data_IF_209770992015
#
_entry.id   IF_209770992015
#
_cell.length_a   1.000
_cell.length_b   1.000
_cell.length_c   1.000
_cell.angle_alpha   90.00
_cell.angle_beta   90.00
_cell.angle_gamma   90.00
#
_symmetry.space_group_name_H-M   'P 1'
#
loop_
_entity.id
_entity.type
_entity.pdbx_description
1 polymer ?
#
# COMPACT_ATOMS: atom_id res chain seq x y z
N UNK A 1 33.82 -26.98 -27.63
CA UNK A 1 32.76 -27.25 -26.56
C UNK A 1 32.82 -26.14 -25.12
N UNK A 2 33.75 -26.21 -24.64
CA UNK A 2 33.91 -25.43 -23.16
C UNK A 2 33.49 -23.87 -23.46
N UNK A 3 34.69 -23.42 -24.60
CA UNK A 3 34.49 -22.58 -25.24
C UNK A 3 33.06 -21.66 -25.52
N UNK A 4 32.32 -22.26 -26.06
CA UNK A 4 31.05 -21.72 -26.35
C UNK A 4 29.43 -22.12 -24.95
N UNK A 5 29.97 -23.12 -24.38
CA UNK A 5 29.33 -23.03 -23.05
C UNK A 5 29.33 -22.04 -21.87
N UNK A 6 31.12 -21.32 -22.11
CA UNK A 6 31.72 -20.56 -21.43
C UNK A 6 30.68 -19.00 -21.66
N UNK A 7 30.95 -19.20 -23.01
CA UNK A 7 30.28 -17.73 -23.74
C UNK A 7 28.26 -17.59 -23.50
N UNK A 8 28.07 -19.13 -23.25
CA UNK A 8 26.19 -18.89 -23.41
C UNK A 8 26.20 -18.18 -21.89
N UNK A 9 26.60 -19.62 -20.48
CA UNK A 9 26.72 -18.42 -19.33
C UNK A 9 27.22 -16.99 -19.30
N UNK A 10 28.05 -16.28 -19.79
CA UNK A 10 28.11 -15.30 -19.74
C UNK A 10 27.01 -14.27 -20.16
N UNK A 11 26.40 -14.65 -21.41
CA UNK A 11 25.13 -14.05 -21.91
C UNK A 11 24.42 -14.31 -21.10
N UNK A 12 24.15 -15.23 -20.49
CA UNK A 12 23.14 -15.48 -19.19
C UNK A 12 23.25 -14.35 -17.73
N UNK A 13 24.27 -14.83 -17.51
CA UNK A 13 24.84 -13.66 -16.43
C UNK A 13 24.45 -11.92 -16.86
N UNK A 14 24.89 -11.54 -18.33
CA UNK A 14 24.88 -10.53 -18.60
C UNK A 14 23.12 -9.88 -18.51
N UNK A 15 22.19 -11.04 -18.62
CA UNK A 15 20.71 -10.40 -18.45
C UNK A 15 20.11 -10.61 -16.82
N UNK A 16 20.50 -9.47 -16.03
CA UNK A 16 20.04 -9.30 -14.91
C UNK A 16 18.63 -8.76 -15.25
N UNK A 17 17.58 -9.16 -15.21
CA UNK A 17 16.05 -8.78 -15.08
C UNK A 17 16.06 -7.71 -13.88
N UNK A 18 15.64 -6.71 -13.96
CA UNK A 18 15.30 -5.98 -13.03
C UNK A 18 14.25 -6.60 -12.15
N UNK A 19 14.02 -7.37 -11.27
CA UNK A 19 13.34 -7.92 -10.40
C UNK A 19 13.05 -6.32 -9.51
N UNK A 20 12.08 -5.58 -9.88
CA UNK A 20 11.35 -4.86 -8.53
C UNK A 20 10.33 -5.43 -7.70
N UNK A 21 10.80 -6.04 -6.65
CA UNK A 21 9.82 -6.83 -5.73
C UNK A 21 9.27 -5.78 -4.53
N UNK A 22 10.01 -4.09 -5.18
CA UNK A 22 9.38 -3.26 -4.68
C UNK A 22 7.94 -2.58 -4.92
N UNK A 23 6.87 -2.81 -4.19
CA UNK A 23 5.38 -2.42 -4.28
C UNK A 23 5.43 -0.49 -4.47
N UNK A 24 5.97 -0.10 -5.79
CA UNK A 24 5.91 1.45 -5.62
C UNK A 24 4.72 1.69 -6.25
N UNK A 25 3.66 1.14 -6.75
CA UNK A 25 2.42 1.44 -7.85
C UNK A 25 1.22 1.30 -6.61
N UNK A 26 1.45 0.47 -5.39
CA UNK A 26 0.34 0.02 -4.71
C UNK A 26 -0.21 0.58 -3.61
N UNK A 27 -1.38 0.88 -3.13
CA UNK A 27 -1.42 1.70 -2.09
C UNK A 27 -2.21 0.60 -1.29
N UNK A 28 -1.14 -0.04 -0.42
CA UNK A 28 -1.36 -0.94 0.90
C UNK A 28 -2.03 -0.47 2.08
N UNK A 29 -3.21 -0.97 2.35
CA UNK A 29 -4.20 -1.45 3.03
C UNK A 29 -4.00 -2.87 3.92
N UNK A 30 -3.35 -2.26 5.30
CA UNK A 30 -3.51 -3.21 6.54
C UNK A 30 -4.45 -3.10 7.55
N UNK A 31 -5.47 -3.86 7.94
CA UNK A 31 -6.24 -3.83 9.48
C UNK A 31 -5.84 -4.89 10.53
N UNK A 32 -5.49 -4.56 11.46
CA UNK A 32 -5.46 -5.23 12.22
C UNK A 32 -6.74 -5.87 13.09
N UNK A 33 -7.24 -6.77 13.76
CA UNK A 33 -8.49 -6.81 14.09
C UNK A 33 -8.27 -7.51 15.51
N UNK A 34 -8.79 -6.84 16.79
CA UNK A 34 -8.32 -6.74 18.42
C UNK A 34 -9.90 -7.66 18.39
N UNK A 35 -9.85 -9.16 19.01
CA UNK A 35 -11.58 -9.35 19.42
C UNK A 35 -11.10 -10.05 20.36
N UNK A 36 -12.17 -9.52 21.58
CA UNK A 36 -12.41 -9.60 22.86
C UNK A 36 -14.02 -9.69 23.06
N UNK A 37 -14.30 -10.39 24.22
CA UNK A 37 -15.69 -11.39 24.15
C UNK A 37 -17.35 -10.51 23.62
N UNK A 38 -17.05 -9.14 24.00
CA UNK A 38 -18.20 -8.33 23.53
C UNK A 38 -17.45 -6.51 22.66
N UNK A 39 -16.66 -6.99 22.25
CA UNK A 39 -15.93 -5.75 21.75
C UNK A 39 -14.87 -6.43 20.44
N UNK A 40 -15.20 -5.77 18.93
CA UNK A 40 -14.44 -5.77 17.96
C UNK A 40 -13.93 -4.59 17.80
N UNK A 41 -12.51 -4.24 17.60
CA UNK A 41 -11.60 -3.31 17.69
C UNK A 41 -10.64 -3.48 16.26
N UNK A 42 -10.53 -2.34 15.45
CA UNK A 42 -10.04 -2.22 14.28
C UNK A 42 -8.70 -1.39 14.03
N UNK A 43 -7.64 -1.26 13.98
CA UNK A 43 -6.97 -0.49 13.35
C UNK A 43 -5.95 -0.84 12.08
N UNK A 44 -6.49 0.52 11.00
CA UNK A 44 -5.44 0.55 10.20
C UNK A 44 -4.66 1.10 9.74
N UNK A 45 -3.62 1.05 8.77
CA UNK A 45 -2.42 1.22 8.38
C UNK A 45 -2.97 1.78 7.03
N UNK A 46 -2.47 2.89 6.22
CA UNK A 46 -2.36 3.13 4.94
C UNK A 46 -1.40 3.81 4.63
N UNK A 47 -1.15 3.02 3.72
CA UNK A 47 0.67 3.15 3.35
C UNK A 47 0.47 3.18 2.05
N UNK A 48 0.61 4.47 1.19
CA UNK A 48 0.75 4.48 -0.18
C UNK A 48 1.79 4.47 -1.01
N UNK A 49 2.35 3.55 -1.63
CA UNK A 49 3.91 3.93 -2.33
C UNK A 49 4.21 4.80 -3.28
N UNK A 50 5.51 4.53 -3.38
CA UNK A 50 5.92 6.41 -3.39
C UNK A 50 5.50 6.39 -4.71
N UNK A 51 4.96 5.69 -5.73
CA UNK A 51 4.49 6.06 -7.16
C UNK A 51 2.93 7.02 -7.14
N UNK A 52 2.29 6.72 -6.26
CA UNK A 52 1.01 6.79 -6.35
C UNK A 52 0.67 8.12 -4.79
N UNK A 53 1.90 7.78 -3.81
CA UNK A 53 1.74 8.71 -2.64
C UNK A 53 1.36 10.34 -3.23
N UNK A 54 2.12 10.99 -4.22
CA UNK A 54 1.55 11.99 -4.33
C UNK A 54 0.50 12.76 -4.47
N UNK A 55 -0.17 11.35 -5.73
CA UNK A 55 -1.53 11.57 -5.73
C UNK A 55 -2.59 11.50 -4.59
N UNK A 56 -2.23 10.70 -3.55
CA UNK A 56 -3.15 10.16 -2.35
C UNK A 56 -2.58 11.58 -1.59
N UNK A 57 -1.72 12.03 -1.64
CA UNK A 57 -1.35 13.15 -0.74
C UNK A 57 -2.29 14.34 -0.92
N UNK A 58 -2.02 14.68 -2.60
CA UNK A 58 -2.60 15.52 -2.76
C UNK A 58 -4.35 15.52 -2.31
N UNK A 59 -5.04 14.40 -2.62
CA UNK A 59 -6.45 13.98 -2.37
C UNK A 59 -6.81 14.48 -0.59
N UNK A 60 -6.15 14.23 0.16
CA UNK A 60 -5.81 14.75 1.31
C UNK A 60 -5.61 16.25 1.83
N UNK A 61 -4.60 16.69 1.15
CA UNK A 61 -4.44 18.06 1.35
C UNK A 61 -4.77 19.20 0.17
N UNK A 62 -6.78 18.94 0.98
CA UNK A 62 -7.76 19.83 0.08
C UNK A 62 -7.50 21.20 -0.26
N UNK A 63 -6.70 22.02 0.75
CA UNK A 63 -6.39 23.32 0.74
C UNK A 63 -5.14 23.58 -0.11
N UNK A 64 -4.31 22.54 -0.74
CA UNK A 64 -2.79 22.45 -1.58
C UNK A 64 -1.90 23.32 -0.83
N UNK A 65 -1.39 23.23 0.58
CA UNK A 65 -1.00 24.37 1.20
C UNK A 65 0.62 23.02 1.62
N UNK A 66 0.38 22.47 1.67
CA UNK A 66 1.50 21.55 1.03
C UNK A 66 1.52 20.80 2.70
N UNK A 67 1.38 21.04 3.43
CA UNK A 67 0.97 20.21 5.17
C UNK A 67 -0.59 19.49 5.06
N UNK A 68 -0.33 18.70 5.51
CA UNK A 68 -1.88 17.52 6.09
C UNK A 68 -2.12 18.34 7.79
N UNK A 69 -3.29 19.15 7.90
CA UNK A 69 -3.68 19.43 8.81
C UNK A 69 -4.65 18.06 9.78
N UNK A 70 -4.94 18.38 10.76
CA UNK A 70 -6.01 17.38 11.44
C UNK A 70 -6.72 17.54 11.06
N UNK A 71 -7.64 18.52 10.55
CA UNK A 71 -8.93 18.33 9.48
C UNK A 71 -9.18 17.76 8.72
N UNK A 72 -7.81 17.81 7.59
CA UNK A 72 -7.74 16.86 6.46
C UNK A 72 -7.06 15.32 6.30
N UNK A 73 -6.60 15.07 7.88
CA UNK A 73 -6.56 13.88 8.21
C UNK A 73 -7.82 13.12 8.51
N UNK A 74 -8.54 13.51 9.54
CA UNK A 74 -9.63 13.29 9.98
C UNK A 74 -10.31 12.86 8.85
N UNK A 75 -11.16 13.92 7.86
CA UNK A 75 -11.66 14.14 7.18
C UNK A 75 -11.38 12.91 6.01
N UNK A 76 -10.40 12.45 5.57
CA UNK A 76 -9.42 11.79 4.67
C UNK A 76 -9.88 9.92 5.50
N UNK A 77 -9.47 10.22 7.05
CA UNK A 77 -10.10 9.33 7.63
C UNK A 77 -11.50 8.61 7.64
N UNK A 78 -12.10 9.39 8.08
CA UNK A 78 -13.84 9.43 7.90
C UNK A 78 -14.33 8.75 6.50
N UNK A 79 -13.41 9.45 5.44
CA UNK A 79 -14.04 9.09 4.11
C UNK A 79 -13.74 7.52 3.70
N UNK A 80 -12.37 7.17 4.24
CA UNK A 80 -11.64 5.49 3.98
C UNK A 80 -12.77 5.14 5.22
N UNK A 81 -13.13 5.10 6.23
CA UNK A 81 -14.05 4.70 7.08
C UNK A 81 -15.39 3.95 6.46
N UNK A 82 -16.31 5.19 5.61
CA UNK A 82 -17.55 4.69 5.07
C UNK A 82 -17.48 4.31 4.22
N UNK A 83 -16.15 3.80 3.28
CA UNK A 83 -15.85 2.76 2.02
C UNK A 83 -15.89 1.56 2.58
N UNK A 84 -15.78 0.70 4.16
CA UNK A 84 -14.81 0.10 4.75
C UNK A 84 -16.84 -0.22 5.66
N UNK A 85 -16.42 -1.74 4.98
CA UNK A 85 -17.73 -2.54 5.83
C UNK A 85 -16.85 -4.00 6.66
N UNK A 86 -17.61 -4.42 7.49
CA UNK A 86 -16.89 -5.39 8.78
C UNK A 86 -18.63 -6.15 8.84
N UNK A 87 -18.43 -7.10 8.50
CA UNK A 87 -19.37 -8.28 9.04
C UNK A 87 -18.75 -9.36 10.08
N UNK A 88 -19.77 -9.81 11.05
CA UNK A 88 -19.82 -10.98 11.86
C UNK A 88 -21.10 -11.91 11.53
N UNK A 89 -20.93 -12.91 11.01
CA UNK A 89 -21.62 -14.45 10.52
C UNK A 89 -22.63 -14.00 9.46
N UNK A 90 -21.95 -13.20 8.87
CA UNK A 90 -23.37 -12.36 7.90
C UNK A 90 -23.63 -11.25 8.39
N UNK A 91 -23.80 -10.60 9.59
CA UNK A 91 -24.64 -9.30 9.92
C UNK A 91 -23.46 -8.06 9.63
N UNK A 92 -23.75 -7.58 8.63
CA UNK A 92 -23.29 -6.04 8.63
C UNK A 92 -23.50 -4.78 9.94
#
# INVERSE_FOLDING_TARGET
MRTKLAAVVAMVLSVGLPVSAHRLDEYLQAILLSLEKDRVQGYMRLIPGVAVSSAVLAKIDTNADGLISESERRSYAERVLRDLALSIDGNV
#
